data_IF_816864165048
#
_entry.id   IF_816864165048
#
_cell.length_a   1.000
_cell.length_b   1.000
_cell.length_c   1.000
_cell.angle_alpha   90.00
_cell.angle_beta   90.00
_cell.angle_gamma   90.00
#
_symmetry.space_group_name_H-M   'P 1'
#
loop_
_entity.id
_entity.type
_entity.pdbx_description
1 polymer ?
#
# COMPACT_ATOMS: atom_id res chain seq x y z
N UNK A 1 7.81 4.31 -39.02
CA UNK A 1 8.83 2.99 -39.41
C UNK A 1 9.01 3.35 -41.07
N UNK A 2 8.27 3.17 -41.98
CA UNK A 2 8.86 3.26 -43.35
C UNK A 2 9.35 4.55 -43.95
N UNK A 3 9.06 5.77 -43.30
CA UNK A 3 9.88 6.82 -43.67
C UNK A 3 11.34 6.82 -42.98
N UNK A 4 11.43 6.23 -41.61
CA UNK A 4 12.78 5.86 -40.87
C UNK A 4 13.95 5.12 -42.18
N UNK A 5 13.32 3.90 -42.48
CA UNK A 5 13.34 3.05 -43.55
C UNK A 5 14.16 3.70 -44.87
N UNK A 6 12.72 4.17 -45.91
CA UNK A 6 13.15 5.38 -46.65
C UNK A 6 14.67 6.30 -46.84
N UNK A 7 14.54 7.31 -45.44
CA UNK A 7 15.76 7.78 -45.27
C UNK A 7 16.81 7.27 -44.96
N UNK A 8 16.77 6.39 -44.71
CA UNK A 8 18.34 5.52 -43.78
C UNK A 8 18.73 4.50 -45.10
N UNK A 9 17.95 4.28 -46.05
CA UNK A 9 18.23 3.44 -47.16
C UNK A 9 18.01 1.77 -46.77
N UNK A 10 17.59 1.23 -45.69
CA UNK A 10 17.22 -0.17 -45.60
C UNK A 10 16.15 -0.40 -45.42
N UNK A 11 15.73 -2.00 -45.14
CA UNK A 11 13.93 -2.55 -44.96
C UNK A 11 13.16 -1.83 -43.60
N UNK A 12 12.50 -2.35 -43.43
CA UNK A 12 11.69 -1.93 -42.00
C UNK A 12 12.16 -2.67 -41.23
N UNK A 13 12.28 -3.95 -41.39
CA UNK A 13 12.74 -5.20 -40.64
C UNK A 13 14.04 -4.74 -40.22
N UNK A 14 15.05 -3.77 -40.72
CA UNK A 14 16.46 -3.48 -40.26
C UNK A 14 16.61 -2.37 -39.81
N UNK A 15 15.38 -1.27 -39.81
CA UNK A 15 14.98 -0.51 -38.83
C UNK A 15 14.33 -1.19 -37.36
N UNK A 16 13.57 -2.07 -37.72
CA UNK A 16 12.98 -2.76 -36.22
C UNK A 16 14.40 -3.58 -35.44
N UNK A 17 15.39 -3.82 -36.30
CA UNK A 17 16.59 -4.73 -35.75
C UNK A 17 17.57 -3.56 -35.34
N UNK A 18 17.47 -2.46 -35.53
CA UNK A 18 18.27 -1.47 -34.83
C UNK A 18 17.74 -0.90 -33.54
N UNK A 19 16.32 -0.63 -34.05
CA UNK A 19 15.64 -0.16 -32.55
C UNK A 19 15.34 -1.04 -31.17
N UNK A 20 15.28 -2.40 -31.88
CA UNK A 20 15.61 -3.38 -30.19
C UNK A 20 16.85 -3.62 -30.08
N UNK A 21 17.93 -3.10 -30.56
CA UNK A 21 19.34 -3.80 -30.48
C UNK A 21 20.02 -4.76 -30.81
N UNK A 22 19.27 -5.52 -31.65
CA UNK A 22 19.63 -6.69 -32.37
C UNK A 22 21.42 -6.27 -32.71
N UNK A 23 22.53 -7.70 -32.22
CA UNK A 23 23.81 -7.70 -32.45
C UNK A 23 23.82 -8.26 -34.05
N UNK A 24 22.57 -8.17 -34.63
CA UNK A 24 22.64 -8.69 -36.12
C UNK A 24 22.67 -7.39 -37.31
N UNK A 25 22.98 -6.04 -37.03
CA UNK A 25 22.94 -5.11 -37.58
C UNK A 25 24.48 -4.28 -37.64
N UNK A 26 25.85 -4.28 -38.92
CA UNK A 26 26.32 -3.36 -39.00
C UNK A 26 25.90 -2.18 -38.04
N UNK A 27 27.90 -1.56 -37.92
CA UNK A 27 27.46 -0.16 -36.56
C UNK A 27 27.13 1.33 -37.45
N UNK A 28 27.98 0.85 -38.98
CA UNK A 28 27.49 2.03 -39.90
C UNK A 28 26.02 2.25 -40.36
N UNK A 29 24.82 0.76 -40.47
CA UNK A 29 23.54 0.71 -40.90
C UNK A 29 22.92 1.09 -39.55
N UNK A 30 23.74 0.51 -38.17
CA UNK A 30 22.71 1.73 -36.84
C UNK A 30 22.98 2.64 -36.78
N UNK A 31 23.92 3.25 -37.26
CA UNK A 31 24.50 5.20 -36.74
C UNK A 31 23.54 5.26 -38.03
N UNK A 32 22.91 5.08 -39.36
CA UNK A 32 22.36 5.66 -40.32
C UNK A 32 20.78 6.00 -40.05
N UNK A 33 20.35 4.36 -39.25
CA UNK A 33 18.78 4.70 -38.63
C UNK A 33 19.05 5.16 -37.49
N UNK A 34 19.74 5.37 -36.60
CA UNK A 34 19.61 6.64 -35.38
C UNK A 34 19.37 7.75 -36.30
N UNK A 35 20.14 8.41 -37.00
CA UNK A 35 20.08 9.39 -37.61
C UNK A 35 18.71 9.88 -38.68
N UNK A 36 18.67 8.88 -39.09
CA UNK A 36 17.71 9.02 -39.66
C UNK A 36 15.91 9.39 -38.74
N UNK A 37 16.10 8.60 -37.53
CA UNK A 37 14.93 8.53 -36.25
C UNK A 37 15.05 9.79 -35.60
N UNK A 38 16.39 10.54 -35.60
CA UNK A 38 16.37 11.94 -34.74
C UNK A 38 15.91 12.99 -35.98
N UNK A 39 16.40 13.22 -36.92
CA UNK A 39 15.89 13.62 -37.98
C UNK A 39 14.45 13.87 -38.38
N UNK A 40 13.55 12.50 -38.49
CA UNK A 40 12.20 12.88 -38.65
C UNK A 40 11.18 12.54 -37.28
N UNK A 41 12.36 12.90 -35.94
CA UNK A 41 11.64 12.71 -34.68
C UNK A 41 10.91 11.75 -34.56
N UNK A 42 11.26 10.20 -35.15
CA UNK A 42 10.27 9.02 -35.15
C UNK A 42 10.00 8.43 -33.92
N UNK A 43 9.27 8.44 -33.10
CA UNK A 43 8.45 7.92 -31.57
C UNK A 43 8.33 6.49 -32.35
N UNK A 44 8.57 5.82 -31.54
CA UNK A 44 7.92 4.63 -31.44
C UNK A 44 6.13 4.37 -30.81
N UNK A 45 5.41 3.54 -32.21
CA UNK A 45 4.53 3.68 -31.99
C UNK A 45 4.24 2.05 -31.00
N UNK A 46 4.17 2.46 -29.35
CA UNK A 46 3.85 1.29 -28.37
C UNK A 46 2.89 0.29 -28.61
N UNK A 47 1.67 1.33 -29.70
CA UNK A 47 0.43 0.42 -29.67
C UNK A 47 0.88 -0.86 -31.06
N UNK A 48 1.40 -0.38 -31.74
CA UNK A 48 1.78 -1.26 -32.85
C UNK A 48 2.77 -2.16 -31.63
N UNK A 49 3.51 -2.19 -31.32
CA UNK A 49 4.57 -3.07 -30.25
C UNK A 49 3.92 -3.84 -29.53
N UNK A 50 2.82 -3.35 -29.06
CA UNK A 50 2.02 -4.29 -27.81
C UNK A 50 1.27 -4.98 -28.43
N UNK A 51 0.30 -5.22 -29.72
CA UNK A 51 -0.14 -5.73 -30.77
C UNK A 51 1.01 -6.95 -31.13
N UNK A 52 2.11 -6.94 -31.52
CA UNK A 52 3.00 -7.85 -31.84
C UNK A 52 3.81 -8.56 -30.92
N UNK A 53 3.70 -8.06 -29.18
CA UNK A 53 4.39 -9.05 -28.34
C UNK A 53 3.54 -9.05 -27.51
N UNK A 54 1.96 -8.81 -27.64
CA UNK A 54 1.41 -9.16 -26.62
C UNK A 54 1.68 -9.31 -25.48
N UNK A 55 1.86 -7.84 -24.98
CA UNK A 55 2.37 -7.04 -23.92
C UNK A 55 2.18 -5.90 -24.07
N UNK A 56 1.42 -5.00 -22.86
CA UNK A 56 1.74 -3.88 -23.01
C UNK A 56 2.70 -2.92 -22.45
N UNK A 57 3.13 -3.80 -21.62
CA UNK A 57 4.56 -3.51 -20.42
C UNK A 57 3.94 -2.34 -19.51
N UNK A 58 3.02 -2.40 -18.96
CA UNK A 58 2.08 -1.33 -18.32
C UNK A 58 1.72 -2.09 -17.18
N UNK A 59 1.74 -2.19 -16.05
CA UNK A 59 1.64 -2.85 -14.85
C UNK A 59 0.46 -1.61 -13.83
N UNK A 60 -0.94 -2.17 -13.11
CA UNK A 60 -2.34 -1.84 -12.52
C UNK A 60 -1.49 -1.65 -11.27
N UNK A 61 -1.67 -0.30 -10.64
CA UNK A 61 -1.86 -0.15 -9.08
C UNK A 61 -2.61 0.62 -8.65
N UNK A 62 -3.47 -0.49 -7.50
CA UNK A 62 -5.03 0.17 -6.78
C UNK A 62 -4.18 0.55 -5.51
N UNK A 63 -4.48 1.33 -5.12
CA UNK A 63 -4.65 1.85 -3.25
C UNK A 63 -5.54 2.58 -3.27
N UNK A 64 -5.45 2.70 -1.66
CA UNK A 64 -7.07 3.54 -1.30
C UNK A 64 -6.71 5.35 -1.72
N UNK A 65 -5.84 5.78 -1.58
CA UNK A 65 -5.63 7.08 -1.38
C UNK A 65 -3.99 7.42 -1.59
N UNK A 66 -3.97 8.86 -2.27
CA UNK A 66 -2.34 8.87 -1.64
C UNK A 66 -1.77 9.91 -1.05
N UNK A 67 -2.93 10.07 0.15
CA UNK A 67 -2.32 11.40 1.02
C UNK A 67 -1.77 10.33 2.38
N UNK A 68 -2.05 9.49 1.94
CA UNK A 68 -1.35 8.38 3.15
C UNK A 68 0.05 8.03 2.85
N UNK A 69 0.93 8.72 3.65
CA UNK A 69 2.29 7.62 3.31
C UNK A 69 2.39 6.84 3.34
N UNK A 70 1.76 6.09 4.00
CA UNK A 70 1.79 4.57 3.86
C UNK A 70 1.54 3.76 2.42
N UNK A 71 0.86 4.10 2.00
CA UNK A 71 -0.09 4.13 0.58
C UNK A 71 1.04 4.30 -0.43
N UNK A 72 1.43 5.50 -0.22
CA UNK A 72 2.38 6.46 -1.17
C UNK A 72 3.55 5.40 -1.34
N UNK A 73 4.32 5.11 -0.28
CA UNK A 73 5.92 4.73 0.40
C UNK A 73 5.76 3.53 -0.43
N UNK A 74 4.85 2.35 -0.30
CA UNK A 74 4.49 1.15 -0.74
C UNK A 74 4.12 1.12 -2.41
N UNK A 75 3.89 2.22 -3.00
CA UNK A 75 3.45 2.50 -4.53
C UNK A 75 4.66 3.07 -5.07
N UNK A 76 5.66 3.81 -4.60
CA UNK A 76 6.93 4.42 -4.89
C UNK A 76 7.76 3.16 -5.36
N UNK A 77 7.78 2.01 -4.06
CA UNK A 77 8.40 0.83 -4.04
C UNK A 77 8.32 0.14 -5.12
N UNK A 78 7.07 -0.10 -5.13
CA UNK A 78 6.67 -0.72 -6.70
C UNK A 78 6.97 -0.37 -7.68
N UNK A 79 6.76 1.25 -7.80
CA UNK A 79 7.19 1.58 -9.41
C UNK A 79 9.10 1.80 -9.89
N UNK A 80 9.47 1.67 -8.28
CA UNK A 80 11.05 0.87 -8.66
C UNK A 80 11.53 -0.14 -9.17
N UNK A 81 11.04 -1.30 -8.98
CA UNK A 81 11.01 -2.10 -9.85
C UNK A 81 10.04 -2.74 -11.07
N UNK A 82 8.97 -2.02 -11.13
CA UNK A 82 8.09 -1.80 -12.25
C UNK A 82 9.14 -1.30 -13.47
N UNK A 83 9.62 -0.11 -13.11
CA UNK A 83 10.96 0.38 -13.70
C UNK A 83 11.83 -0.51 -13.96
N UNK A 84 12.95 -1.00 -13.19
CA UNK A 84 13.80 -2.52 -13.13
C UNK A 84 13.77 -3.16 -14.56
N UNK A 85 12.47 -3.95 -14.77
CA UNK A 85 11.62 -4.84 -15.35
C UNK A 85 11.40 -4.26 -16.50
N UNK A 86 11.93 -2.58 -16.69
CA UNK A 86 11.48 -1.44 -18.55
C UNK A 86 9.63 -1.45 -18.65
N UNK A 87 9.16 -1.79 -17.34
CA UNK A 87 7.93 -1.69 -17.58
C UNK A 87 6.97 -0.11 -16.88
N UNK A 88 6.00 0.51 -17.34
CA UNK A 88 5.16 1.36 -16.86
C UNK A 88 4.49 1.06 -16.03
N UNK A 89 4.09 2.11 -15.45
CA UNK A 89 2.52 2.16 -14.25
C UNK A 89 1.72 2.92 -14.09
N UNK A 90 0.64 2.35 -13.92
CA UNK A 90 -0.43 2.76 -14.08
C UNK A 90 -1.14 3.01 -12.77
N UNK A 91 -1.31 3.80 -11.85
CA UNK A 91 -1.95 4.01 -11.12
C UNK A 91 -3.35 4.61 -10.57
N UNK A 92 -4.20 4.23 -10.04
CA UNK A 92 -5.55 4.30 -9.55
C UNK A 92 -6.07 4.51 -8.28
N UNK A 93 -6.49 5.15 -7.47
CA UNK A 93 -7.38 5.30 -6.02
C UNK A 93 -8.62 4.50 -5.86
N UNK A 94 -8.70 4.06 -4.35
CA UNK A 94 -10.25 3.23 -4.50
C UNK A 94 -11.43 4.05 -3.93
N UNK A 95 -10.56 5.21 -3.10
CA UNK A 95 -11.41 5.54 -1.99
C UNK A 95 -11.94 4.76 -0.75
N UNK A 96 -11.51 4.05 -0.52
CA UNK A 96 -12.31 2.41 0.01
C UNK A 96 -13.37 2.04 -0.34
N UNK A 97 -13.70 2.11 -1.57
CA UNK A 97 -14.78 1.90 -2.22
C UNK A 97 -14.83 0.82 -3.30
N UNK A 98 -15.34 -0.10 -2.83
CA UNK A 98 -15.14 -1.77 -3.67
C UNK A 98 -15.74 -1.29 -4.71
N UNK A 99 -16.94 -0.89 -5.07
CA UNK A 99 -17.28 -0.40 -6.71
C UNK A 99 -16.28 0.49 -7.53
N UNK A 100 -15.57 1.22 -6.94
CA UNK A 100 -14.48 2.07 -7.32
C UNK A 100 -13.36 1.34 -7.63
N UNK A 101 -12.79 0.19 -6.74
CA UNK A 101 -11.90 -0.48 -7.08
C UNK A 101 -12.24 -1.74 -7.95
N UNK A 102 -13.33 -1.95 -8.00
CA UNK A 102 -13.57 -2.80 -9.63
C UNK A 102 -13.50 -2.47 -10.58
N UNK A 103 -14.19 -1.05 -10.80
CA UNK A 103 -14.37 -0.46 -11.74
C UNK A 103 -12.95 -0.09 -12.44
N UNK A 104 -12.25 0.58 -11.47
CA UNK A 104 -10.70 0.75 -12.03
C UNK A 104 -9.99 -0.22 -12.26
N UNK A 105 -10.04 -1.65 -11.90
CA UNK A 105 -9.42 -2.66 -12.05
C UNK A 105 -9.44 -3.12 -13.44
N UNK A 106 -11.53 -3.12 -13.86
CA UNK A 106 -11.64 -3.35 -15.08
C UNK A 106 -11.29 -2.29 -16.11
N UNK A 107 -11.12 -1.16 -15.65
CA UNK A 107 -10.28 0.20 -16.29
C UNK A 107 -9.64 -0.35 -16.94
N UNK A 108 -8.33 -0.32 -16.44
CA UNK A 108 -7.10 -1.08 -16.69
C UNK A 108 -6.76 -2.25 -17.03
N UNK A 109 -7.52 -3.57 -16.85
CA UNK A 109 -7.53 -4.60 -17.35
C UNK A 109 -8.17 -3.90 -19.09
N UNK A 110 -8.66 -3.13 -19.53
CA UNK A 110 -9.44 -2.88 -20.92
C UNK A 110 -8.37 -2.46 -21.50
N UNK A 111 -7.56 -1.61 -21.01
CA UNK A 111 -6.55 -0.66 -21.31
C UNK A 111 -5.03 -2.06 -21.85
N UNK A 112 -5.43 -2.92 -21.14
CA UNK A 112 -4.26 -4.15 -21.38
C UNK A 112 -3.34 -4.35 -20.15
N UNK A 113 -3.13 -4.06 -19.13
CA UNK A 113 -2.21 -4.05 -17.98
C UNK A 113 -2.03 -5.48 -18.45
N UNK A 114 -0.56 -5.82 -17.79
CA UNK A 114 -0.09 -6.98 -17.95
C UNK A 114 0.04 -7.78 -16.52
N UNK A 115 -0.33 -7.02 -15.42
CA UNK A 115 -0.41 -7.21 -14.25
C UNK A 115 -1.11 -6.57 -13.13
N UNK A 116 -1.67 -7.00 -11.99
CA UNK A 116 -2.38 -5.81 -11.03
C UNK A 116 -1.50 -5.72 -9.67
N UNK A 117 -0.96 -4.84 -8.81
CA UNK A 117 -1.15 -5.14 -7.64
C UNK A 117 -1.88 -3.76 -6.97
N UNK A 118 -2.62 -4.71 -6.00
CA UNK A 118 -3.67 -4.03 -5.26
C UNK A 118 -3.60 -4.17 -3.39
N UNK A 119 -3.96 -2.61 -3.28
CA UNK A 119 -4.40 -2.97 -1.56
C UNK A 119 -5.94 -2.74 -1.46
N UNK A 120 -6.35 -3.80 -1.37
CA UNK A 120 -7.96 -4.11 -1.55
C UNK A 120 -8.96 -3.87 -0.45
N UNK A 121 -10.11 -3.11 -1.16
CA UNK A 121 -11.21 -2.06 0.06
C UNK A 121 -11.27 -3.63 0.56
N UNK A 122 -12.44 -3.47 1.78
CA UNK A 122 -13.48 -4.52 2.46
C UNK A 122 -14.25 -5.07 1.84
N UNK A 123 -13.99 -6.20 1.35
CA UNK A 123 -15.72 -7.03 1.12
C UNK A 123 -16.80 -6.86 1.16
N UNK A 124 -17.54 -6.35 0.37
CA UNK A 124 -19.18 -6.08 0.49
C UNK A 124 -20.37 -7.01 -0.40
N UNK A 125 -20.99 -7.79 1.07
CA UNK A 125 -21.72 -8.64 -0.02
C UNK A 125 -22.78 -8.10 -1.19
N UNK A 126 -22.59 -8.52 -2.27
CA UNK A 126 -23.45 -8.24 -3.14
C UNK A 126 -22.28 -7.33 -4.35
N UNK A 127 -21.38 -6.60 -3.85
CA UNK A 127 -20.91 -5.93 -4.61
C UNK A 127 -19.32 -6.78 -5.30
N UNK A 128 -19.20 -6.62 -6.93
CA UNK A 128 -18.16 -6.87 -7.68
C UNK A 128 -17.35 -7.07 -6.58
N UNK A 129 -16.41 -8.14 -7.68
CA UNK A 129 -14.84 -8.51 -6.90
C UNK A 129 -14.20 -8.83 -7.91
N UNK A 130 -12.30 -8.49 -7.12
CA UNK A 130 -11.83 -8.91 -7.68
C UNK A 130 -11.28 -10.58 -8.17
N UNK A 131 -12.26 -11.12 -7.68
CA UNK A 131 -12.40 -12.62 -8.00
C UNK A 131 -12.84 -13.02 -9.18
N UNK A 132 -13.92 -12.51 -9.74
CA UNK A 132 -14.58 -12.53 -11.17
C UNK A 132 -13.70 -13.10 -12.06
N UNK A 133 -14.54 -13.55 -12.92
CA UNK A 133 -13.76 -14.43 -14.22
C UNK A 133 -13.15 -13.64 -14.86
N UNK A 134 -13.29 -12.19 -15.16
CA UNK A 134 -12.28 -11.20 -15.95
C UNK A 134 -11.38 -11.09 -15.53
N UNK A 135 -10.82 -11.29 -14.46
CA UNK A 135 -9.60 -11.37 -14.12
C UNK A 135 -8.48 -12.65 -13.63
N UNK A 136 -9.14 -13.59 -14.13
CA UNK A 136 -9.08 -14.85 -14.07
C UNK A 136 -7.55 -15.15 -14.37
N UNK A 137 -7.08 -14.30 -16.15
CA UNK A 137 -5.90 -14.50 -16.64
C UNK A 137 -4.76 -13.45 -16.41
N UNK A 138 -5.18 -12.08 -15.52
CA UNK A 138 -4.27 -11.74 -15.29
C UNK A 138 -2.80 -12.19 -14.11
N UNK A 139 -1.89 -12.04 -13.70
CA UNK A 139 -1.40 -12.22 -12.55
C UNK A 139 -2.12 -10.55 -11.16
N UNK A 140 -2.43 -10.93 -10.05
CA UNK A 140 -2.94 -10.07 -9.08
C UNK A 140 -2.11 -10.27 -7.81
N UNK A 141 -1.48 -9.29 -7.43
CA UNK A 141 -0.82 -9.29 -5.82
C UNK A 141 -1.60 -8.50 -5.10
N UNK A 142 -1.88 -8.67 -3.70
CA UNK A 142 -2.39 -8.27 -2.91
C UNK A 142 -1.68 -7.54 -2.03
N UNK A 143 -1.59 -6.56 -1.71
CA UNK A 143 -0.74 -5.74 -0.68
C UNK A 143 -1.69 -5.56 0.57
N UNK A 144 -0.70 -5.52 2.10
CA UNK A 144 -1.54 -5.10 3.16
C UNK A 144 -2.96 -5.69 3.71
N UNK A 145 -3.49 -5.70 2.53
CA UNK A 145 -4.82 -7.03 3.07
C UNK A 145 -4.75 -7.91 2.10
N UNK A 146 -5.44 -9.21 2.43
CA UNK A 146 -5.91 -10.67 1.38
C UNK A 146 -7.42 -9.90 0.66
N UNK A 147 -7.39 -10.52 -0.45
CA UNK A 147 -8.66 -10.46 -1.40
C UNK A 147 -9.22 -11.29 -0.92
N UNK A 148 -10.40 -11.50 0.05
CA UNK A 148 -10.51 -12.30 0.50
C UNK A 148 -10.96 -13.67 -0.30
N UNK A 149 -11.01 -14.96 0.18
CA UNK A 149 -11.61 -16.01 -0.81
C UNK A 149 -10.64 -16.55 -1.92
N UNK A 150 -9.82 -15.25 -2.10
CA UNK A 150 -8.63 -15.88 -3.56
C UNK A 150 -7.52 -16.37 -3.22
N UNK A 151 -6.78 -17.06 -4.18
CA UNK A 151 -6.05 -17.83 -4.08
C UNK A 151 -4.69 -16.56 -5.19
N UNK A 152 -4.64 -14.94 -4.73
CA UNK A 152 -3.58 -14.47 -4.97
C UNK A 152 -2.67 -14.24 -4.66
N UNK A 153 -1.35 -14.21 -4.69
CA UNK A 153 -0.25 -13.80 -3.98
C UNK A 153 -0.05 -12.58 -3.26
N UNK A 154 0.12 -12.43 -2.07
CA UNK A 154 -0.07 -11.10 -0.64
C UNK A 154 1.35 -11.20 0.01
N UNK A 155 1.23 -9.79 0.74
CA UNK A 155 2.27 -9.61 0.95
C UNK A 155 1.49 -8.53 1.97
N UNK A 156 1.81 -8.98 3.29
CA UNK A 156 1.03 -8.94 5.01
C UNK A 156 2.02 -8.17 5.78
N UNK A 157 1.31 -7.61 6.70
CA UNK A 157 2.79 -7.59 8.12
C UNK A 157 1.48 -7.95 9.23
N UNK A 158 2.85 -8.05 10.15
CA UNK A 158 1.67 -9.19 11.59
C UNK A 158 1.14 -7.90 12.37
N UNK A 159 -0.05 -7.26 11.71
CA UNK A 159 -0.68 -6.54 12.50
C UNK A 159 -1.29 -6.52 14.06
N UNK A 160 -1.68 -8.12 13.75
CA UNK A 160 -1.93 -8.44 15.57
C UNK A 160 -1.36 -8.62 16.51
N UNK A 161 0.38 -9.08 15.70
CA UNK A 161 1.30 -8.82 16.95
C UNK A 161 1.89 -7.56 17.45
N UNK A 162 1.90 -6.40 15.97
CA UNK A 162 2.42 -5.40 16.19
C UNK A 162 1.31 -4.32 16.99
N UNK A 163 -0.19 -4.78 16.88
CA UNK A 163 -0.84 -3.96 18.04
C UNK A 163 -0.66 -4.68 19.87
N UNK A 164 -0.23 -5.81 19.10
CA UNK A 164 -0.39 -6.29 21.11
C UNK A 164 1.43 -5.43 21.53
N UNK A 165 2.26 -5.52 20.78
CA UNK A 165 3.45 -4.90 21.39
C UNK A 165 3.50 -3.10 21.59
N UNK A 166 2.39 -2.94 20.61
CA UNK A 166 2.24 -1.63 21.51
C UNK A 166 1.25 -1.28 22.43
N UNK A 167 0.47 -2.23 22.88
CA UNK A 167 -0.59 -2.02 23.83
C UNK A 167 0.14 -2.56 24.87
N UNK A 168 0.79 -4.02 24.91
CA UNK A 168 2.26 -4.12 26.16
C UNK A 168 3.41 -3.16 26.69
N UNK A 169 3.43 -2.51 25.32
CA UNK A 169 4.37 -1.27 25.70
C UNK A 169 3.58 -0.63 26.96
N UNK A 170 2.34 0.04 26.56
CA UNK A 170 1.68 1.31 27.40
C UNK A 170 1.14 0.03 28.47
N UNK A 171 1.19 -0.72 29.03
CA UNK A 171 0.97 -1.77 29.94
C UNK A 171 2.29 -2.00 31.01
N UNK A 172 2.96 -2.01 30.28
CA UNK A 172 4.70 -1.95 30.89
C UNK A 172 4.68 -0.98 31.51
N UNK A 173 4.48 0.20 31.23
CA UNK A 173 4.95 2.01 31.31
C UNK A 173 3.61 2.30 32.26
N UNK A 174 3.00 1.24 32.61
CA UNK A 174 2.25 1.32 34.22
C UNK A 174 0.54 2.21 33.79
N UNK A 175 0.09 1.84 32.71
CA UNK A 175 -1.16 2.04 32.04
C UNK A 175 -2.17 1.11 32.28
N UNK A 176 -3.20 1.21 33.05
CA UNK A 176 -4.31 0.14 33.23
C UNK A 176 -5.52 0.21 32.39
N UNK A 177 -5.92 1.52 32.02
CA UNK A 177 -6.67 2.15 31.37
C UNK A 177 -6.37 2.74 29.82
N UNK A 178 -6.58 1.66 28.61
CA UNK A 178 -5.80 1.87 27.80
C UNK A 178 -7.18 2.24 26.77
N UNK A 179 -7.45 3.05 26.07
CA UNK A 179 -8.49 2.87 25.31
C UNK A 179 -7.70 2.92 23.48
N UNK A 180 -8.53 1.70 22.62
CA UNK A 180 -8.35 1.72 21.24
C UNK A 180 -9.25 2.23 20.49
N UNK A 181 -8.94 3.25 19.35
CA UNK A 181 -8.93 3.96 18.72
C UNK A 181 -9.01 3.40 17.31
N UNK A 182 -10.29 2.89 16.66
CA UNK A 182 -10.44 2.17 15.30
C UNK A 182 -10.95 3.04 14.38
N UNK A 183 -11.08 2.73 13.05
CA UNK A 183 -12.15 2.70 12.28
C UNK A 183 -13.47 1.73 12.44
N UNK A 184 -14.28 2.28 12.17
CA UNK A 184 -15.72 1.12 12.18
C UNK A 184 -15.71 0.48 10.77
N UNK A 185 -15.91 -1.30 10.71
CA UNK A 185 -16.15 -2.04 9.22
C UNK A 185 -15.36 -2.86 9.31
N UNK A 186 -15.59 -3.64 8.13
CA UNK A 186 -14.86 -4.78 7.85
C UNK A 186 -13.08 -5.38 7.83
N UNK A 187 -13.12 -3.84 7.52
CA UNK A 187 -11.64 -3.95 7.15
C UNK A 187 -10.51 -4.97 7.61
N UNK A 188 -9.60 -5.89 7.48
CA UNK A 188 -8.80 -6.66 7.69
C UNK A 188 -7.66 -6.36 8.54
N UNK A 189 -7.18 -5.27 8.27
CA UNK A 189 -5.80 -4.88 9.12
C UNK A 189 -6.34 -3.92 10.66
N UNK A 190 -7.80 -3.39 10.40
CA UNK A 190 -8.38 -2.96 11.75
C UNK A 190 -9.18 -4.28 12.56
N UNK A 191 -9.07 -5.13 12.06
CA UNK A 191 -9.85 -6.68 12.88
C UNK A 191 -8.27 -7.07 13.40
N UNK A 192 -7.29 -7.34 12.42
CA UNK A 192 -5.77 -7.73 12.93
C UNK A 192 -5.75 -6.74 14.28
N UNK A 193 -5.51 -5.23 14.30
CA UNK A 193 -5.37 -4.84 15.14
C UNK A 193 -6.04 -4.25 16.01
N UNK A 194 -7.47 -4.45 16.19
CA UNK A 194 -8.11 -4.60 17.61
C UNK A 194 -8.19 -5.87 18.50
N UNK A 195 -7.71 -7.09 17.38
CA UNK A 195 -7.30 -8.29 18.34
C UNK A 195 -6.46 -8.33 18.70
N UNK A 196 -4.99 -7.92 17.91
CA UNK A 196 -3.87 -7.50 18.86
C UNK A 196 -4.16 -6.76 20.53
N UNK A 197 -4.75 -5.54 20.01
CA UNK A 197 -5.24 -5.08 21.23
C UNK A 197 -5.99 -5.58 22.52
N UNK A 198 -7.00 -6.82 21.88
CA UNK A 198 -7.79 -7.04 23.07
C UNK A 198 -6.90 -8.72 23.85
N UNK A 199 -5.90 -9.37 22.56
CA UNK A 199 -5.33 -9.87 23.30
C UNK A 199 -4.36 -9.53 24.63
N UNK A 200 -3.59 -8.78 24.48
CA UNK A 200 -3.27 -7.41 25.29
C UNK A 200 -3.58 -7.63 26.63
N UNK A 201 -4.42 -6.65 26.26
CA UNK A 201 -5.69 -6.27 27.60
C UNK A 201 -5.58 -7.68 28.72
N UNK A 202 -6.47 -8.92 27.79
CA UNK A 202 -7.50 -9.85 28.39
C UNK A 202 -6.09 -10.86 29.26
N UNK A 203 -4.90 -10.54 28.49
CA UNK A 203 -3.42 -11.12 29.01
C UNK A 203 -3.09 -10.77 30.16
N UNK A 204 -3.19 -9.52 30.43
CA UNK A 204 -3.02 -8.47 31.37
C UNK A 204 -3.81 -8.13 32.75
N UNK A 205 -4.99 -8.98 32.40
CA UNK A 205 -6.30 -8.88 33.35
C UNK A 205 -6.96 -7.80 33.18
N UNK A 206 -6.62 -6.95 32.32
CA UNK A 206 -7.12 -5.76 31.98
C UNK A 206 -8.61 -6.05 31.27
N UNK A 207 -9.71 -5.03 31.42
CA UNK A 207 -10.94 -4.62 30.59
C UNK A 207 -10.32 -4.01 29.42
N UNK A 208 -10.53 -4.54 28.21
CA UNK A 208 -10.73 -3.77 26.65
C UNK A 208 -11.82 -2.94 26.44
N UNK A 209 -11.71 -1.61 26.24
CA UNK A 209 -11.88 -0.41 25.97
C UNK A 209 -11.91 0.11 24.55
N UNK A 210 -12.97 0.04 23.70
CA UNK A 210 -13.05 0.03 21.82
C UNK A 210 -13.91 1.39 21.72
N UNK A 211 -13.22 2.01 20.81
CA UNK A 211 -13.93 3.12 20.39
C UNK A 211 -13.76 2.89 18.54
N UNK A 212 -14.67 2.52 17.92
CA UNK A 212 -15.00 3.01 17.07
C UNK A 212 -16.08 3.93 16.31
N UNK A 213 -14.91 4.70 15.57
CA UNK A 213 -15.59 5.82 14.70
C UNK A 213 -15.73 5.16 13.35
N UNK A 214 -17.03 6.09 12.55
CA UNK A 214 -17.39 5.80 10.75
C UNK A 214 -16.79 6.79 10.11
N UNK A 215 -16.19 8.19 10.75
CA UNK A 215 -15.41 9.15 10.33
C UNK A 215 -14.84 9.88 10.70
N UNK A 216 -13.38 9.42 10.57
CA UNK A 216 -12.70 9.81 11.63
C UNK A 216 -12.29 11.38 11.68
N UNK A 217 -12.66 12.33 10.57
CA UNK A 217 -12.53 13.69 10.35
C UNK A 217 -13.72 14.20 11.36
N UNK A 218 -15.25 13.65 11.49
CA UNK A 218 -16.23 14.07 11.89
C UNK A 218 -16.01 13.53 13.77
N UNK A 219 -15.77 12.37 13.39
CA UNK A 219 -16.23 11.62 15.13
C UNK A 219 -15.48 11.81 15.81
N UNK A 220 -13.79 11.15 15.66
CA UNK A 220 -13.17 11.22 16.39
C UNK A 220 -12.73 12.40 17.63
N UNK A 221 -12.94 13.38 17.33
CA UNK A 221 -13.32 14.79 18.22
C UNK A 221 -13.52 14.54 19.42
N UNK A 222 -15.45 13.97 19.02
CA UNK A 222 -16.46 13.74 19.98
C UNK A 222 -16.11 12.68 20.28
N UNK A 223 -15.66 11.92 19.75
CA UNK A 223 -15.69 10.45 21.13
C UNK A 223 -14.34 10.52 21.68
N UNK A 224 -13.39 11.45 21.51
CA UNK A 224 -12.23 11.70 22.39
C UNK A 224 -12.76 11.99 23.54
N UNK A 225 -13.50 13.56 23.05
CA UNK A 225 -14.17 14.26 24.35
C UNK A 225 -15.39 13.27 25.23
N UNK A 226 -15.66 12.43 25.01
CA UNK A 226 -16.15 11.53 25.71
C UNK A 226 -15.77 10.84 27.02
N UNK A 227 -14.62 9.88 25.98
CA UNK A 227 -14.01 9.28 26.50
C UNK A 227 -13.10 9.78 27.94
N UNK A 228 -12.60 11.05 27.27
CA UNK A 228 -12.05 11.95 28.17
C UNK A 228 -13.13 12.39 29.43
N UNK A 229 -14.28 12.64 29.21
CA UNK A 229 -15.32 12.89 30.51
C UNK A 229 -16.00 12.36 30.94
N UNK A 230 -15.62 10.76 30.87
CA UNK A 230 -16.09 9.32 31.08
C UNK A 230 -15.93 9.28 32.70
N UNK A 231 -16.70 8.54 33.45
CA UNK A 231 -16.36 8.95 35.06
C UNK A 231 -14.66 8.39 35.65
N UNK A 232 -14.35 7.09 34.66
CA UNK A 232 -13.03 7.10 34.43
C UNK A 232 -12.52 6.78 33.22
N UNK A 233 -11.37 7.45 33.20
CA UNK A 233 -11.16 8.70 31.66
C UNK A 233 -9.45 7.09 31.29
N UNK A 234 -9.71 7.07 29.92
CA UNK A 234 -8.38 6.43 30.23
C UNK A 234 -6.99 7.18 29.97
N UNK A 235 -6.08 6.79 30.64
CA UNK A 235 -4.79 7.08 30.92
C UNK A 235 -3.91 7.29 29.66
N UNK A 236 -4.22 6.08 28.56
CA UNK A 236 -3.56 6.05 27.40
C UNK A 236 -4.08 5.82 26.31
N UNK A 237 -4.07 6.07 24.97
CA UNK A 237 -4.64 6.17 23.84
C UNK A 237 -3.11 4.89 22.95
N UNK A 238 -4.34 4.04 22.28
CA UNK A 238 -3.71 3.11 21.22
C UNK A 238 -4.61 3.26 19.72
N UNK A 239 -3.91 4.28 18.95
CA UNK A 239 -5.07 4.49 17.67
C UNK A 239 -4.27 3.29 16.48
N UNK A 240 -5.40 2.67 16.32
CA UNK A 240 -4.88 1.94 15.17
C UNK A 240 -4.72 2.31 13.67
N UNK A 241 -4.21 3.66 13.19
CA UNK A 241 -3.48 3.87 12.36
C UNK A 241 -3.50 5.70 12.20
N UNK A 242 -2.02 5.91 11.14
CA UNK A 242 -1.95 7.05 11.11
C UNK A 242 -2.42 8.09 11.08
N UNK A 243 -3.97 8.18 10.24
CA UNK A 243 -4.70 8.86 10.33
C UNK A 243 -5.88 9.10 11.40
N UNK A 244 -5.75 7.90 12.09
CA UNK A 244 -6.54 8.19 13.87
C UNK A 244 -5.46 9.32 14.51
N UNK A 245 -4.12 8.75 14.40
CA UNK A 245 -3.12 9.17 15.70
C UNK A 245 -3.25 10.47 15.16
N UNK A 246 -3.58 11.20 14.26
CA UNK A 246 -3.39 12.38 13.80
C UNK A 246 -4.45 13.36 13.97
N UNK A 247 -5.64 12.72 13.55
CA UNK A 247 -6.79 13.05 14.61
C UNK A 247 -7.03 13.17 16.18
N UNK A 248 -6.32 12.30 16.43
CA UNK A 248 -6.16 12.57 18.08
C UNK A 248 -5.54 13.48 18.54
N UNK A 249 -3.96 13.43 17.90
CA UNK A 249 -3.24 14.88 18.22
C UNK A 249 -3.92 15.91 18.18
N UNK A 250 -4.88 16.12 16.73
CA UNK A 250 -5.27 18.03 16.72
C UNK A 250 -6.25 17.72 17.95
N UNK A 251 -7.30 16.82 18.04
CA UNK A 251 -8.38 17.08 19.33
C UNK A 251 -7.70 17.07 20.65
N UNK A 252 -6.47 16.29 21.00
CA UNK A 252 -5.66 16.71 22.43
C UNK A 252 -5.56 17.97 22.51
N UNK A 253 -4.56 18.97 21.26
CA UNK A 253 -3.90 19.81 21.43
C UNK A 253 -4.69 21.09 21.33
N UNK A 254 -6.46 20.82 20.26
CA UNK A 254 -7.38 21.63 20.61
C UNK A 254 -8.22 21.16 22.21
N UNK A 255 -7.88 20.85 23.16
CA UNK A 255 -8.17 20.94 24.30
C UNK A 255 -6.83 20.95 25.23
N UNK A 256 -5.78 21.66 24.72
CA UNK A 256 -4.74 21.85 25.80
C UNK A 256 -3.43 20.62 26.69
N UNK A 257 -4.34 19.45 25.43
CA UNK A 257 -3.86 18.27 26.65
C UNK A 257 -2.36 17.82 25.38
N UNK A 258 -1.11 17.24 25.99
CA UNK A 258 -0.62 16.72 25.24
C UNK A 258 0.79 15.41 25.85
N UNK A 259 0.38 14.43 24.88
CA UNK A 259 1.18 13.14 25.22
C UNK A 259 2.66 12.90 25.82
N UNK A 260 2.94 12.71 26.82
CA UNK A 260 2.41 11.67 27.36
C UNK A 260 1.56 12.33 28.76
N UNK A 261 1.67 13.53 29.78
CA UNK A 261 1.15 14.27 30.46
C UNK A 261 -0.40 15.10 30.15
N UNK A 262 -1.65 14.55 30.58
CA UNK A 262 -2.06 13.88 31.24
C UNK A 262 -2.33 12.21 30.72
N UNK A 263 -2.79 12.05 29.12
CA UNK A 263 -2.69 11.36 28.56
C UNK A 263 -1.51 10.16 27.81
N UNK A 264 -0.83 9.63 28.10
CA UNK A 264 -0.39 8.82 26.71
C UNK A 264 -0.54 8.37 25.84
N UNK A 265 0.09 8.09 24.62
CA UNK A 265 -0.34 7.74 23.15
C UNK A 265 0.67 7.01 22.22
N UNK A 266 0.11 5.60 22.07
CA UNK A 266 0.96 4.91 21.18
C UNK A 266 -0.08 4.93 19.59
N UNK A 267 0.64 4.50 18.52
CA UNK A 267 -0.04 4.78 17.27
C UNK A 267 0.59 3.52 16.64
N UNK A 268 -0.36 2.72 15.74
CA UNK A 268 0.10 1.73 14.72
C UNK A 268 0.23 3.01 13.09
N UNK A 269 1.12 2.59 12.73
CA UNK A 269 1.70 3.22 11.37
C UNK A 269 2.49 4.73 11.81
N UNK A 270 4.04 4.69 11.13
CA UNK A 270 4.47 5.82 11.19
C UNK A 270 3.93 7.14 10.72
N UNK A 271 4.63 8.17 10.50
CA UNK A 271 4.20 9.52 9.63
C UNK A 271 5.04 10.39 10.01
N UNK A 272 5.07 11.48 9.10
CA UNK A 272 6.43 11.91 8.88
C UNK A 272 6.87 12.82 10.04
N UNK A 273 5.68 13.89 10.88
CA UNK A 273 5.80 14.51 11.84
C UNK A 273 5.64 13.47 12.98
N UNK A 274 5.51 12.20 12.84
CA UNK A 274 5.42 11.84 14.52
C UNK A 274 6.94 12.21 15.22
N UNK A 275 8.15 11.80 14.73
CA UNK A 275 9.42 12.56 15.17
C UNK A 275 9.69 13.91 15.59
N UNK A 276 9.08 14.69 14.99
CA UNK A 276 9.55 16.27 14.68
C UNK A 276 8.81 16.49 16.04
N UNK A 277 7.15 16.17 16.28
CA UNK A 277 6.81 16.32 17.76
C UNK A 277 7.84 16.31 19.22
N UNK A 278 7.08 17.12 19.84
CA UNK A 278 7.64 17.13 21.03
C UNK A 278 6.83 17.11 22.43
N UNK A 279 6.70 16.16 22.79
CA UNK A 279 7.66 14.75 22.47
C UNK A 279 7.03 14.12 21.20
N UNK A 280 7.74 13.37 21.12
CA UNK A 280 7.80 12.49 19.62
C UNK A 280 6.85 11.45 19.87
N UNK A 281 5.82 10.87 18.71
CA UNK A 281 4.96 9.94 18.85
C UNK A 281 5.81 8.47 19.14
N UNK A 282 5.57 7.67 19.93
CA UNK A 282 5.90 6.32 19.39
C UNK A 282 4.35 5.15 18.95
N UNK A 283 5.09 4.45 18.10
CA UNK A 283 4.50 4.23 16.73
C UNK A 283 5.00 2.64 16.41
N UNK A 284 4.17 1.94 16.03
CA UNK A 284 3.98 0.42 15.51
C UNK A 284 3.89 0.97 14.22
N UNK A 285 5.65 0.58 13.54
CA UNK A 285 6.42 0.91 11.84
C UNK A 285 5.64 -0.18 11.42
N UNK A 286 5.20 -0.35 9.88
CA UNK A 286 5.49 -1.10 9.22
C UNK A 286 6.24 -0.83 7.95
N UNK A 287 7.14 -1.72 7.35
CA UNK A 287 8.26 -2.00 6.21
C UNK A 287 7.86 -1.63 4.86
N UNK A 288 7.05 -0.56 4.99
CA UNK A 288 6.16 -0.33 3.79
C UNK A 288 7.06 -0.41 2.09
N UNK A 289 8.00 0.29 2.29
CA UNK A 289 8.99 -0.20 1.28
C UNK A 289 9.43 -1.29 0.67
N UNK A 290 9.87 -2.28 2.05
CA UNK A 290 9.92 -3.56 1.72
C UNK A 290 8.51 -4.38 1.26
N UNK A 291 7.42 -4.18 2.08
CA UNK A 291 6.64 -4.50 1.14
C UNK A 291 6.21 -3.87 -0.33
N UNK A 292 6.13 -3.07 -0.49
CA UNK A 292 5.93 -2.53 -1.89
C UNK A 292 7.11 -2.98 -3.04
N UNK A 293 7.92 -3.18 -2.96
CA UNK A 293 9.00 -3.74 -3.32
C UNK A 293 8.68 -5.07 -3.63
N UNK A 294 8.65 -6.24 -2.69
CA UNK A 294 8.55 -7.52 -2.45
C UNK A 294 6.87 -7.90 -3.32
N UNK A 295 5.91 -6.89 -3.34
CA UNK A 295 4.99 -7.39 -4.38
C UNK A 295 4.69 -6.84 -5.65
N UNK A 296 6.16 -6.16 -5.81
CA UNK A 296 6.43 -5.59 -7.51
C UNK A 296 7.11 -6.84 -8.06
N UNK A 297 8.18 -7.82 -7.36
CA UNK A 297 9.19 -9.28 -7.41
C UNK A 297 7.74 -10.13 -7.47
N UNK A 298 6.67 -10.13 -6.31
CA UNK A 298 6.23 -11.34 -6.81
C UNK A 298 5.34 -11.20 -8.11
N UNK A 299 4.79 -10.08 -8.43
CA UNK A 299 4.28 -9.73 -9.40
C UNK A 299 5.07 -10.24 -11.00
N UNK A 300 6.00 -9.89 -11.18
CA UNK A 300 6.89 -9.77 -11.85
C UNK A 300 7.37 -11.66 -11.94
N UNK A 301 7.43 -12.16 -10.69
CA UNK A 301 7.49 -13.68 -10.94
C UNK A 301 6.56 -14.55 -11.51
N UNK A 302 5.52 -13.98 -11.35
CA UNK A 302 4.13 -14.14 -11.93
C UNK A 302 4.13 -14.07 -13.82
N UNK A 303 4.56 -12.98 -13.82
CA UNK A 303 4.62 -12.48 -15.06
C UNK A 303 5.50 -13.77 -16.29
N UNK A 304 6.93 -14.33 -15.43
CA UNK A 304 7.54 -15.00 -15.64
C UNK A 304 7.01 -16.15 -16.60
N UNK A 305 7.50 -16.85 -17.09
CA UNK A 305 6.78 -17.78 -18.33
C UNK A 305 6.32 -19.23 -17.59
N UNK A 306 4.92 -19.59 -17.42
CA UNK A 306 4.88 -20.90 -16.13
C UNK A 306 4.49 -20.03 -15.02
N UNK A 307 4.36 -18.58 -14.55
CA UNK A 307 4.37 -17.95 -12.95
C UNK A 307 3.14 -18.36 -12.71
N UNK A 308 2.05 -18.25 -13.68
CA UNK A 308 0.62 -18.36 -13.04
C UNK A 308 0.11 -19.37 -12.23
N UNK A 309 0.61 -20.89 -12.87
CA UNK A 309 0.53 -21.79 -11.54
C UNK A 309 1.04 -22.18 -11.25
N UNK A 310 2.04 -21.37 -10.87
CA UNK A 310 3.02 -21.59 -9.84
C UNK A 310 2.20 -21.62 -8.44
N UNK A 311 2.32 -22.32 -7.34
CA UNK A 311 1.46 -22.26 -6.05
C UNK A 311 1.56 -20.41 -5.21
N UNK A 312 0.43 -20.32 -4.68
CA UNK A 312 -0.04 -19.43 -4.05
C UNK A 312 1.43 -18.98 -2.65
N UNK A 313 1.81 -17.60 -2.96
CA UNK A 313 2.71 -16.99 -1.71
C UNK A 313 2.17 -16.18 -0.63
N UNK A 314 2.27 -16.44 0.14
CA UNK A 314 1.87 -15.31 1.07
C UNK A 314 3.12 -14.80 2.09
N UNK A 315 3.26 -14.14 1.78
CA UNK A 315 4.51 -13.30 2.90
C UNK A 315 3.67 -12.68 4.10
N UNK A 316 4.52 -12.92 5.00
CA UNK A 316 4.49 -12.08 6.21
C UNK A 316 5.31 -11.37 6.75
N UNK A 317 5.53 -9.97 6.88
CA UNK A 317 6.78 -8.75 7.44
C UNK A 317 6.42 -9.08 9.18
N UNK A 318 7.42 -8.65 9.29
CA UNK A 318 7.32 -7.96 10.74
C UNK A 318 7.24 -6.50 11.01
N UNK A 319 6.47 -5.99 11.71
CA UNK A 319 6.45 -4.35 12.78
C UNK A 319 7.22 -4.09 13.63
N UNK A 320 7.56 -2.98 13.60
CA UNK A 320 8.33 -2.48 14.72
C UNK A 320 8.16 -1.20 15.58
N UNK A 321 8.24 -1.99 16.93
CA UNK A 321 7.99 -0.91 17.96
C UNK A 321 9.18 0.53 17.89
N UNK A 322 8.70 1.39 17.42
CA UNK A 322 9.80 2.73 17.80
C UNK A 322 9.27 3.68 18.68
N UNK A 323 10.15 3.32 19.84
CA UNK A 323 9.47 4.47 21.06
C UNK A 323 10.08 5.66 20.76
N UNK A 324 9.08 6.26 21.33
CA UNK A 324 9.64 8.07 21.27
C UNK A 324 8.92 8.48 22.90
N UNK A 325 8.66 9.80 22.86
CA UNK A 325 8.30 10.28 24.48
C UNK A 325 6.93 9.99 24.26
N UNK A 326 5.86 10.01 23.78
CA UNK A 326 4.39 9.81 23.74
C UNK A 326 3.85 8.71 24.76
N UNK A 327 4.38 7.77 25.12
CA UNK A 327 3.86 6.99 25.83
C UNK A 327 4.24 6.79 27.47
N UNK A 328 4.91 7.78 27.53
CA UNK A 328 5.89 8.03 28.74
C UNK A 328 6.65 7.26 29.36
N UNK A 329 7.36 6.66 28.81
CA UNK A 329 8.61 5.77 28.56
C UNK A 329 9.82 6.93 28.93
N UNK A 330 10.70 6.50 29.90
CA UNK A 330 12.14 7.15 30.16
C UNK A 330 13.26 6.65 29.28
N UNK A 331 13.34 7.65 28.21
CA UNK A 331 14.24 7.21 26.86
C UNK A 331 15.24 7.52 27.75
#
# INVERSE_FOLDING_TARGET
>A
MSDVAKLAHVSTMTVSRVLNDSASVTEETRLRVLDAVEKLQYQRNEIARSLREQTSRQIGILIPNLYDPFFATCAHAISVVVKEHSYSMVLSTTDEDPRTEYEQANSMLRRGIDGLVVIPTAAMKGSPSLRDAEFAHIPIVALDRPVEGSQYDRVLVQNKLGAQLGVEHLIDTGHKHIAFFGLAGPLYTMRMRQQGYRDAMTAAGLRPDIILVSDVLRDAQTALREALASRHPPTALFSANNLISRHLLHSLQALGLHPPNPIAMVGFDDFESADLLRPGITVVRQPAESMGRLAGELLFARLAKGGLDAPTKKMMLSVELIIRGSCGAKI
#
